data_IF_026576039311
#
_entry.id   IF_026576039311
#
_cell.length_a   1.000
_cell.length_b   1.000
_cell.length_c   1.000
_cell.angle_alpha   90.00
_cell.angle_beta   90.00
_cell.angle_gamma   90.00
#
_symmetry.space_group_name_H-M   'P 1'
#
loop_
_entity.id
_entity.type
_entity.pdbx_description
1 polymer ?
#
# COMPACT_ATOMS: atom_id res chain seq x y z
N UNK A 1 -2.11 -1.27 -15.79
CA UNK A 1 -2.10 -0.19 -15.18
C UNK A 1 -3.37 -0.57 -13.84
N UNK A 2 -2.90 -0.53 -13.26
CA UNK A 2 -3.64 -1.20 -11.56
C UNK A 2 -4.74 0.07 -11.19
N UNK A 3 -4.54 1.27 -11.97
CA UNK A 3 -5.84 2.28 -11.98
C UNK A 3 -6.59 2.09 -12.47
N UNK A 4 -8.08 2.19 -11.82
CA UNK A 4 -9.12 2.29 -12.26
C UNK A 4 -9.98 0.45 -12.36
N UNK A 5 -9.28 -0.38 -11.54
CA UNK A 5 -9.78 -1.57 -10.58
C UNK A 5 -10.81 -1.04 -9.44
N UNK A 6 -11.86 -1.06 -9.14
CA UNK A 6 -12.67 -1.05 -8.32
C UNK A 6 -12.36 -2.49 -7.08
N UNK A 7 -12.22 -3.34 -7.59
CA UNK A 7 -11.78 -4.03 -6.81
C UNK A 7 -10.32 -4.65 -6.21
N UNK A 8 -9.58 -3.70 -6.50
CA UNK A 8 -7.89 -3.75 -6.70
C UNK A 8 -7.47 -2.17 -5.56
N UNK A 9 -7.03 -3.00 -4.65
CA UNK A 9 -6.35 -1.75 -3.72
C UNK A 9 -4.74 -2.12 -3.60
N UNK A 10 -4.15 -0.95 -3.65
CA UNK A 10 -2.58 -0.57 -3.78
C UNK A 10 -2.21 0.27 -2.61
N UNK A 11 -0.56 -0.63 -2.42
CA UNK A 11 0.30 0.52 -1.56
C UNK A 11 1.33 0.10 -2.46
N UNK A 12 2.59 1.15 -2.52
CA UNK A 12 3.48 1.45 -2.91
C UNK A 12 5.06 1.27 -2.02
N UNK A 13 5.82 0.08 -2.46
CA UNK A 13 7.12 0.33 -1.86
C UNK A 13 7.92 1.43 -2.14
N UNK A 14 7.46 2.35 -3.72
CA UNK A 14 8.21 3.39 -4.59
C UNK A 14 7.60 4.05 -4.68
N UNK A 15 7.90 5.31 -4.53
CA UNK A 15 7.16 6.19 -5.70
C UNK A 15 8.11 6.31 -6.95
N UNK A 16 7.54 6.38 -8.23
CA UNK A 16 7.67 6.36 -9.49
C UNK A 16 8.14 8.10 -9.57
N UNK A 17 9.66 8.11 -10.04
CA UNK A 17 9.65 9.22 -10.26
C UNK A 17 9.70 9.89 -12.06
N UNK A 18 9.14 8.71 -13.04
CA UNK A 18 8.58 8.98 -14.54
C UNK A 18 8.04 9.87 -14.54
N UNK A 19 7.88 11.51 -15.09
CA UNK A 19 6.90 12.85 -15.29
C UNK A 19 5.78 11.75 -15.63
N UNK A 20 5.75 10.95 -16.42
CA UNK A 20 4.12 10.79 -16.43
C UNK A 20 3.50 9.57 -15.50
N UNK A 21 4.14 9.48 -14.63
CA UNK A 21 3.40 8.14 -13.47
C UNK A 21 2.45 8.41 -12.74
N UNK A 22 1.19 7.78 -12.83
CA UNK A 22 0.40 8.20 -11.97
C UNK A 22 0.76 7.13 -10.65
N UNK A 23 1.18 8.22 -9.96
CA UNK A 23 1.59 7.74 -8.09
C UNK A 23 -0.33 7.28 -7.41
N UNK A 24 -0.48 6.50 -6.62
CA UNK A 24 -0.98 6.34 -5.65
C UNK A 24 -1.28 7.28 -4.58
N UNK A 25 -2.19 7.29 -3.32
CA UNK A 25 -2.24 8.00 -2.50
C UNK A 25 -1.02 8.13 -1.38
N UNK A 26 -0.25 8.95 -1.33
CA UNK A 26 0.53 9.63 -0.55
C UNK A 26 1.24 8.20 0.99
N UNK A 27 0.01 9.02 1.46
CA UNK A 27 0.00 7.65 2.65
C UNK A 27 0.22 6.23 2.26
N UNK A 28 -0.18 5.88 1.37
CA UNK A 28 0.09 4.02 0.92
C UNK A 28 1.11 4.19 0.33
N UNK A 29 2.61 4.99 0.04
CA UNK A 29 3.94 5.01 -0.65
C UNK A 29 4.59 5.04 0.75
N UNK A 30 5.37 3.81 0.50
CA UNK A 30 6.56 4.24 2.02
C UNK A 30 8.08 5.02 1.49
N UNK A 31 8.31 5.00 0.17
CA UNK A 31 9.92 5.38 -0.25
C UNK A 31 9.42 6.77 -1.26
N UNK A 32 9.20 7.99 -0.99
CA UNK A 32 9.04 8.76 -1.94
C UNK A 32 10.28 9.63 -2.82
N UNK A 33 11.48 8.50 -1.71
CA UNK A 33 13.20 9.05 -2.78
C UNK A 33 13.84 7.71 -2.58
N UNK A 34 14.92 8.15 -2.50
CA UNK A 34 16.33 6.54 -2.55
C UNK A 34 16.97 6.58 -1.40
N UNK A 35 16.61 7.89 -0.58
CA UNK A 35 17.81 8.03 0.38
C UNK A 35 17.25 7.70 1.64
N UNK A 36 16.00 7.10 1.72
CA UNK A 36 15.16 6.72 2.94
C UNK A 36 14.65 4.99 3.12
N UNK A 37 14.75 4.58 3.81
CA UNK A 37 14.38 3.21 4.06
C UNK A 37 13.35 3.00 5.03
N UNK A 38 12.09 2.65 4.17
CA UNK A 38 10.97 2.73 4.75
C UNK A 38 10.08 1.37 4.53
N UNK A 39 9.35 0.78 4.92
CA UNK A 39 8.38 -0.50 4.84
C UNK A 39 7.15 -0.61 4.87
N UNK A 40 6.57 -1.58 4.10
CA UNK A 40 5.38 -1.71 3.61
C UNK A 40 5.02 -3.14 5.14
N UNK A 41 3.99 -3.34 5.30
CA UNK A 41 3.88 -4.68 6.62
C UNK A 41 2.50 -4.83 6.15
N UNK A 42 2.46 -6.40 6.27
CA UNK A 42 1.22 -6.88 6.14
C UNK A 42 1.29 -7.76 7.34
N UNK A 43 -0.04 -7.67 8.06
CA UNK A 43 -0.73 -8.49 9.31
C UNK A 43 -1.79 -9.28 9.09
N UNK A 44 -1.09 -10.84 8.89
CA UNK A 44 -2.65 -11.46 8.49
C UNK A 44 -3.15 -13.05 9.50
N UNK A 45 -4.50 -12.59 9.82
CA UNK A 45 -5.02 -13.29 10.84
C UNK A 45 -5.47 -14.83 10.14
N UNK A 46 -5.59 -15.74 10.58
CA UNK A 46 -5.83 -17.33 10.44
C UNK A 46 -7.25 -17.10 9.91
N UNK A 47 -8.48 -16.46 9.65
CA UNK A 47 -9.40 -16.25 9.28
C UNK A 47 -9.56 -15.40 7.61
N UNK A 48 -8.28 -15.18 7.45
CA UNK A 48 -8.26 -14.71 6.19
C UNK A 48 -8.15 -13.01 5.80
N UNK A 49 -8.70 -12.29 7.34
CA UNK A 49 -8.41 -11.20 7.27
C UNK A 49 -6.68 -10.12 7.31
N UNK A 50 -7.03 -9.34 7.07
CA UNK A 50 -5.12 -8.61 7.14
C UNK A 50 -5.20 -7.50 7.38
N UNK A 51 -4.32 -6.85 7.54
CA UNK A 51 -4.02 -4.96 7.96
C UNK A 51 -2.92 -4.55 7.04
N UNK A 52 -2.62 -3.87 6.15
CA UNK A 52 -1.71 -3.29 5.57
C UNK A 52 -1.35 -2.15 6.81
N UNK A 53 -0.39 -1.88 6.97
CA UNK A 53 0.48 -0.53 7.87
C UNK A 53 1.52 -0.05 6.80
N UNK A 54 1.69 1.58 6.41
CA UNK A 54 2.89 1.92 6.24
C UNK A 54 3.82 2.61 6.95
N UNK A 55 5.19 1.92 7.44
CA UNK A 55 6.21 2.36 8.48
C UNK A 55 6.39 3.86 8.36
N UNK A 56 6.42 4.59 7.08
CA UNK A 56 6.92 6.32 6.81
C UNK A 56 5.78 6.63 7.31
N UNK A 57 3.99 6.44 7.55
CA UNK A 57 3.40 7.39 7.95
C UNK A 57 2.36 7.04 9.00
N UNK A 58 2.64 5.36 9.46
CA UNK A 58 1.60 4.84 10.40
C UNK A 58 0.63 4.69 9.78
N UNK A 59 0.39 5.18 8.60
CA UNK A 59 -0.95 4.79 7.81
C UNK A 59 -1.69 3.53 7.35
N UNK A 60 -2.76 3.28 7.71
CA UNK A 60 -2.73 1.45 8.09
C UNK A 60 -4.85 1.69 7.45
N UNK A 61 -4.63 0.42 7.01
CA UNK A 61 -6.07 -0.31 6.27
C UNK A 61 -6.53 -1.77 7.21
N UNK A 62 -7.82 -1.82 7.25
CA UNK A 62 -8.05 -3.53 7.24
C UNK A 62 -8.69 -3.62 6.83
N UNK A 63 -8.39 -4.93 5.83
CA UNK A 63 -9.07 -5.98 5.18
C UNK A 63 -10.08 -7.01 5.70
N UNK A 64 -11.25 -6.91 5.81
CA UNK A 64 -12.08 -8.08 6.49
C UNK A 64 -11.69 -9.50 5.88
N UNK A 65 -12.06 -10.41 6.65
CA UNK A 65 -11.90 -11.82 5.83
C UNK A 65 -13.01 -11.59 4.62
N UNK A 66 -12.70 -11.98 3.62
CA UNK A 66 -13.56 -12.82 2.39
C UNK A 66 -15.01 -13.27 2.35
N UNK A 67 -16.62 -13.19 2.26
CA UNK A 67 -17.33 -13.74 2.39
C UNK A 67 -17.07 -15.27 1.87
N UNK A 68 -17.91 -16.20 2.66
CA UNK A 68 -17.93 -17.83 2.51
C UNK A 68 -18.44 -18.08 1.07
#
# INVERSE_FOLDING_TARGET
MLHGLSAVDTWQLHRSQNPEAVNFAEERIANLDETTGHWIMLSANTDGSFRMTNGRTGASKNYPKPPR
#
